data_IF_690313246916
#
_entry.id   IF_690313246916
#
_cell.length_a   1.000
_cell.length_b   1.000
_cell.length_c   1.000
_cell.angle_alpha   90.00
_cell.angle_beta   90.00
_cell.angle_gamma   90.00
#
_symmetry.space_group_name_H-M   'P 1'
#
loop_
_entity.id
_entity.type
_entity.pdbx_description
1 polymer ?
#
# COMPACT_ATOMS: atom_id res chain seq x y z
N UNK A 1 -17.07 -47.35 8.82
CA UNK A 1 -15.88 -46.39 8.41
C UNK A 1 -15.42 -46.02 9.41
N UNK A 2 -14.31 -46.28 10.57
CA UNK A 2 -13.64 -46.26 11.69
C UNK A 2 -13.93 -44.66 12.07
N UNK A 3 -13.54 -44.39 13.39
CA UNK A 3 -13.86 -43.01 14.05
C UNK A 3 -13.21 -42.60 13.78
N UNK A 4 -12.16 -43.05 13.41
CA UNK A 4 -10.46 -42.35 13.03
C UNK A 4 -10.72 -41.38 11.55
N UNK A 5 -11.05 -41.65 10.47
CA UNK A 5 -11.32 -41.78 9.46
C UNK A 5 -12.22 -40.39 9.39
N UNK A 6 -13.61 -40.47 10.27
CA UNK A 6 -14.25 -39.18 10.66
C UNK A 6 -13.53 -37.65 10.65
N UNK A 7 -13.00 -37.88 11.93
CA UNK A 7 -12.12 -37.37 12.48
C UNK A 7 -10.88 -36.79 12.00
N UNK A 8 -10.66 -37.40 10.97
CA UNK A 8 -9.15 -36.83 10.26
C UNK A 8 -10.29 -36.12 8.90
N UNK A 9 -11.38 -36.44 8.48
CA UNK A 9 -12.02 -35.56 7.70
C UNK A 9 -12.52 -34.25 8.21
N UNK A 10 -12.51 -34.24 9.80
CA UNK A 10 -13.69 -32.60 10.22
C UNK A 10 -12.07 -31.90 10.40
N UNK A 11 -10.88 -32.79 10.71
CA UNK A 11 -9.54 -31.58 11.29
C UNK A 11 -9.26 -31.37 9.70
N UNK A 12 -9.10 -31.67 8.45
CA UNK A 12 -8.78 -31.38 7.45
C UNK A 12 -9.90 -30.05 7.09
N UNK A 13 -10.59 -30.50 7.21
CA UNK A 13 -12.03 -29.01 6.43
C UNK A 13 -11.90 -27.78 7.31
N UNK A 14 -11.44 -28.27 8.98
CA UNK A 14 -11.16 -26.92 9.71
C UNK A 14 -10.13 -26.19 9.07
N UNK A 15 -8.88 -26.95 9.20
CA UNK A 15 -7.50 -26.28 8.78
C UNK A 15 -7.41 -25.92 7.28
N UNK A 16 -8.25 -26.06 6.55
CA UNK A 16 -8.74 -25.84 4.99
C UNK A 16 -9.47 -24.60 5.31
N UNK A 17 -10.18 -24.22 5.94
CA UNK A 17 -11.24 -23.49 6.50
C UNK A 17 -10.45 -22.04 7.01
N UNK A 18 -9.15 -22.44 8.39
CA UNK A 18 -8.45 -21.95 8.77
C UNK A 18 -7.43 -21.36 7.50
N UNK A 19 -7.41 -22.03 6.56
CA UNK A 19 -6.04 -21.27 5.39
C UNK A 19 -6.82 -20.67 4.48
N UNK A 20 -7.91 -20.50 4.22
CA UNK A 20 -8.55 -19.70 3.49
C UNK A 20 -8.99 -18.07 4.26
N UNK A 21 -9.31 -17.66 5.49
CA UNK A 21 -9.49 -16.74 6.06
C UNK A 21 -7.80 -15.83 5.99
N UNK A 22 -6.72 -16.56 5.85
CA UNK A 22 -5.72 -15.81 5.05
C UNK A 22 -5.34 -15.70 4.36
N UNK A 23 -5.80 -16.72 2.84
CA UNK A 23 -5.20 -16.52 1.67
C UNK A 23 -6.23 -15.58 0.57
N UNK A 24 -7.72 -15.75 0.76
CA UNK A 24 -8.93 -15.03 0.30
C UNK A 24 -8.80 -13.51 1.23
N UNK A 25 -8.30 -12.13 0.53
CA UNK A 25 -8.23 -11.30 0.87
C UNK A 25 -9.73 -10.52 1.57
N UNK A 26 -10.25 -11.11 2.56
CA UNK A 26 -11.07 -10.63 3.68
C UNK A 26 -11.02 -9.33 3.67
N UNK A 27 -12.02 -8.44 3.20
CA UNK A 27 -12.15 -7.35 3.02
C UNK A 27 -11.61 -6.83 4.83
N UNK A 28 -10.43 -6.54 4.85
CA UNK A 28 -10.01 -6.08 6.69
C UNK A 28 -10.79 -4.48 6.59
N UNK A 29 -11.82 -4.46 7.43
CA UNK A 29 -12.34 -3.31 7.98
C UNK A 29 -11.73 -2.39 7.95
N UNK A 30 -11.67 -1.24 6.81
CA UNK A 30 -11.31 -0.26 6.32
C UNK A 30 -12.00 0.65 8.34
N UNK A 31 -10.96 0.57 8.55
CA UNK A 31 -10.85 1.74 9.98
C UNK A 31 -11.29 2.88 9.52
N UNK A 32 -11.74 3.74 9.30
CA UNK A 32 -11.94 5.27 9.56
C UNK A 32 -10.80 6.12 9.38
N UNK A 33 -10.13 6.81 7.89
CA UNK A 33 -9.17 7.56 7.87
C UNK A 33 -9.22 8.28 9.01
N UNK A 34 -8.46 8.65 9.80
CA UNK A 34 -8.09 9.76 11.19
C UNK A 34 -6.40 9.95 11.01
N UNK A 35 -6.77 11.49 10.80
CA UNK A 35 -5.61 12.60 10.74
C UNK A 35 -6.06 13.79 11.69
N UNK A 36 -4.77 13.88 12.59
CA UNK A 36 -4.42 15.26 13.98
C UNK A 36 -3.27 15.57 13.61
N UNK A 37 -3.42 17.24 13.43
CA UNK A 37 -2.25 17.89 13.11
C UNK A 37 -1.69 17.55 11.93
N UNK A 38 -2.49 17.68 10.88
CA UNK A 38 -2.52 17.29 9.18
C UNK A 38 -2.28 18.34 8.64
N UNK A 39 -1.36 18.62 7.99
CA UNK A 39 -0.85 19.77 7.20
C UNK A 39 -0.14 19.48 5.88
N UNK A 40 -0.91 19.99 4.19
CA UNK A 40 -0.60 18.92 2.56
C UNK A 40 -1.29 19.66 1.85
N UNK A 41 -0.85 19.31 0.95
CA UNK A 41 -0.92 19.22 -0.91
C UNK A 41 -0.87 18.00 -1.63
N UNK A 42 -1.56 18.53 -2.51
CA UNK A 42 -1.46 17.35 -3.80
C UNK A 42 -1.73 17.51 -4.98
N UNK A 43 -0.65 17.75 -6.02
CA UNK A 43 -1.44 18.10 -7.30
C UNK A 43 -1.17 17.13 -8.42
N UNK A 44 -1.19 17.42 -9.68
CA UNK A 44 -0.34 16.31 -10.76
C UNK A 44 0.81 15.39 -10.53
N UNK A 45 1.35 15.65 -10.33
CA UNK A 45 2.91 15.02 -10.16
C UNK A 45 3.58 15.36 -8.62
N UNK A 46 2.44 15.41 -7.16
CA UNK A 46 3.43 15.26 -6.12
C UNK A 46 2.13 14.93 -5.19
N UNK A 47 2.45 14.58 -4.47
CA UNK A 47 1.53 14.24 -3.26
C UNK A 47 2.30 14.36 -1.28
N UNK A 48 1.87 15.37 -0.66
CA UNK A 48 2.94 15.90 1.20
C UNK A 48 1.83 16.15 1.94
N UNK A 49 2.44 15.60 2.89
CA UNK A 49 1.62 15.78 4.04
C UNK A 49 2.77 15.58 5.43
N UNK A 50 2.14 16.55 6.49
CA UNK A 50 3.33 16.18 7.52
C UNK A 50 2.00 16.49 8.46
N UNK A 51 1.97 14.95 9.65
CA UNK A 51 0.95 14.73 10.21
C UNK A 51 1.51 14.70 12.03
N UNK A 52 1.00 14.99 13.00
CA UNK A 52 1.06 14.65 14.15
C UNK A 52 0.50 12.95 14.44
N UNK A 53 -0.64 12.73 13.24
CA UNK A 53 -1.21 11.38 13.82
C UNK A 53 -1.81 11.16 12.47
N UNK A 54 -1.35 10.05 11.73
CA UNK A 54 -2.19 9.53 10.68
C UNK A 54 -2.62 7.97 10.40
N UNK A 55 -3.74 7.32 10.58
CA UNK A 55 -4.25 6.06 9.99
C UNK A 55 -5.12 5.85 9.01
N UNK A 56 -5.06 5.56 8.08
CA UNK A 56 -5.44 5.45 6.82
C UNK A 56 -5.16 4.62 5.70
N UNK A 57 -5.73 5.25 4.82
CA UNK A 57 -5.37 4.73 3.21
C UNK A 57 -5.45 6.50 2.77
N UNK A 58 -4.23 7.33 1.80
CA UNK A 58 -3.71 8.28 1.33
C UNK A 58 -3.59 7.58 -0.57
N UNK A 59 -4.22 8.38 -1.42
CA UNK A 59 -3.79 7.68 -2.69
C UNK A 59 -3.73 9.00 -3.83
N UNK A 60 -3.00 8.25 -5.30
CA UNK A 60 -2.95 9.36 -6.30
C UNK A 60 -2.91 8.43 -7.35
N UNK A 61 -3.83 9.08 -8.53
CA UNK A 61 -3.56 8.61 -9.67
C UNK A 61 -2.69 9.30 -10.65
N UNK A 62 -1.59 7.91 -11.47
CA UNK A 62 -0.16 8.59 -12.16
C UNK A 62 -0.52 8.00 -13.80
N UNK A 63 -1.12 9.22 -14.61
CA UNK A 63 -1.00 8.13 -16.16
C UNK A 63 0.18 8.57 -17.21
N UNK A 64 0.33 7.23 -17.03
CA UNK A 64 1.84 6.49 -18.26
C UNK A 64 1.13 6.20 -19.79
N UNK A 65 1.99 5.93 -20.42
CA UNK A 65 1.66 5.44 -21.81
C UNK A 65 2.99 4.36 -21.91
N UNK A 66 2.70 3.42 -22.98
CA UNK A 66 3.41 2.22 -22.92
C UNK A 66 4.91 2.54 -23.12
N UNK A 67 5.98 1.51 -22.54
CA UNK A 67 7.32 1.64 -22.31
C UNK A 67 8.04 3.12 -21.78
N UNK A 68 7.10 3.71 -21.21
CA UNK A 68 7.69 4.69 -20.38
C UNK A 68 8.19 4.34 -19.15
N UNK A 69 9.12 5.21 -18.38
CA UNK A 69 9.70 5.22 -16.84
C UNK A 69 8.77 6.22 -15.94
N UNK A 70 8.06 5.32 -14.62
CA UNK A 70 7.90 6.06 -13.41
C UNK A 70 8.78 6.13 -12.72
N UNK A 71 9.31 7.42 -12.81
CA UNK A 71 10.28 7.81 -11.36
C UNK A 71 9.61 8.51 -10.29
N UNK A 72 9.51 7.42 -9.39
CA UNK A 72 9.07 8.14 -7.76
C UNK A 72 9.82 8.79 -6.70
N UNK A 73 10.11 9.96 -6.28
CA UNK A 73 10.81 10.25 -5.29
C UNK A 73 9.88 10.12 -4.10
N UNK A 74 10.84 9.86 -3.19
CA UNK A 74 10.30 9.76 -1.73
C UNK A 74 11.34 10.45 -0.97
N UNK A 75 10.85 11.60 0.25
CA UNK A 75 10.87 11.94 1.70
C UNK A 75 10.20 11.41 2.58
N UNK A 76 10.57 10.50 3.36
CA UNK A 76 9.86 9.91 4.37
C UNK A 76 9.97 10.44 6.27
N UNK A 77 9.20 10.85 6.74
CA UNK A 77 9.84 10.79 7.87
C UNK A 77 8.84 10.21 8.73
N UNK A 78 9.77 10.02 9.48
CA UNK A 78 8.70 8.45 10.60
C UNK A 78 9.58 8.77 12.09
N UNK A 79 8.56 9.09 12.60
CA UNK A 79 8.66 9.51 14.15
C UNK A 79 8.09 8.38 15.46
N UNK A 80 7.36 7.93 14.69
CA UNK A 80 6.53 6.62 15.24
C UNK A 80 5.87 5.55 14.37
N UNK A 81 5.60 4.55 14.62
CA UNK A 81 5.18 3.60 13.56
C UNK A 81 5.45 3.31 12.20
N UNK A 82 4.69 3.09 10.95
CA UNK A 82 5.19 2.57 9.77
C UNK A 82 4.09 3.18 9.34
N UNK A 83 4.71 3.51 7.53
CA UNK A 83 4.14 4.18 6.50
C UNK A 83 4.43 2.81 5.32
N UNK A 84 3.15 2.28 4.27
CA UNK A 84 3.38 1.46 3.29
C UNK A 84 3.48 1.92 2.17
N UNK A 85 3.80 2.81 1.27
CA UNK A 85 3.75 2.94 -0.08
C UNK A 85 3.82 2.21 -0.84
N UNK A 86 2.88 1.73 -1.70
CA UNK A 86 2.35 0.82 -3.06
C UNK A 86 2.65 1.79 -4.04
N UNK A 87 2.44 1.08 -5.54
CA UNK A 87 2.09 0.99 -6.72
C UNK A 87 1.44 -0.08 -7.07
N UNK A 88 0.22 0.40 -7.35
CA UNK A 88 0.06 -0.19 -8.56
C UNK A 88 -0.79 -0.33 -9.98
N UNK A 89 -0.65 -1.08 -10.49
CA UNK A 89 -0.33 -1.33 -11.72
C UNK A 89 -2.08 -0.61 -12.77
N UNK A 90 -2.58 -0.45 -13.82
CA UNK A 90 -3.88 -0.08 -14.08
C UNK A 90 -5.02 -1.43 -13.89
N UNK A 91 -4.36 -2.21 -13.84
CA UNK A 91 -5.01 -3.86 -13.25
C UNK A 91 -5.19 -4.42 -12.17
N UNK A 92 -4.54 -3.23 -11.56
CA UNK A 92 -4.26 -3.57 -9.61
C UNK A 92 -3.76 -4.51 -9.07
N UNK A 93 -2.68 -4.64 -9.85
CA UNK A 93 -1.49 -5.55 -9.80
C UNK A 93 -0.57 -4.60 -8.82
N UNK A 94 0.11 -5.51 -7.93
CA UNK A 94 1.01 -4.62 -7.25
C UNK A 94 2.47 -4.77 -7.63
N UNK A 95 3.27 -3.66 -8.37
CA UNK A 95 4.29 -3.22 -9.61
C UNK A 95 5.13 -3.07 -8.19
N UNK A 96 5.43 -2.60 -7.18
CA UNK A 96 6.27 -1.90 -6.47
C UNK A 96 5.82 -1.50 -4.95
N UNK A 97 6.52 -2.11 -3.73
CA UNK A 97 6.21 -1.59 -2.45
C UNK A 97 7.24 -1.32 -1.68
N UNK A 98 7.13 -0.38 -0.82
CA UNK A 98 7.95 -0.04 0.68
C UNK A 98 7.83 0.10 1.86
N UNK A 99 7.89 -0.50 2.81
CA UNK A 99 7.64 -0.41 4.21
C UNK A 99 8.42 0.47 5.06
N UNK A 100 7.88 1.74 5.37
CA UNK A 100 8.82 2.63 6.04
C UNK A 100 8.86 2.42 7.22
N UNK A 101 9.32 2.50 8.25
CA UNK A 101 9.70 1.96 10.05
C UNK A 101 10.68 2.91 10.45
N UNK A 102 11.32 3.83 9.76
CA UNK A 102 12.47 4.73 10.08
C UNK A 102 12.22 5.96 8.53
N UNK A 103 12.76 7.06 9.10
CA UNK A 103 13.18 8.21 8.12
C UNK A 103 13.89 7.82 7.29
N UNK A 104 13.59 7.88 5.47
CA UNK A 104 13.99 7.78 4.61
C UNK A 104 13.75 8.62 3.64
N UNK A 105 14.96 8.56 2.65
CA UNK A 105 14.93 9.76 1.12
C UNK A 105 15.26 8.55 0.14
N UNK A 106 14.98 8.75 -1.25
CA UNK A 106 15.39 8.04 -2.40
C UNK A 106 14.47 8.52 -3.70
N UNK A 107 14.96 7.76 -4.73
CA UNK A 107 14.00 7.65 -5.57
C UNK A 107 13.90 5.73 -5.99
N UNK A 108 12.95 5.27 -7.03
CA UNK A 108 12.46 4.83 -7.69
C UNK A 108 12.38 4.51 -8.99
N UNK A 109 12.96 4.01 -10.00
CA UNK A 109 12.49 3.72 -11.41
C UNK A 109 11.68 2.66 -11.97
N UNK A 110 10.42 2.73 -12.30
CA UNK A 110 9.81 1.96 -12.29
C UNK A 110 9.23 1.54 -14.44
N UNK A 111 9.58 0.46 -14.64
CA UNK A 111 9.43 0.27 -16.28
C UNK A 111 8.13 0.03 -16.20
N UNK A 112 7.26 0.95 -17.35
CA UNK A 112 5.84 0.61 -17.41
C UNK A 112 5.64 -0.45 -18.49
N UNK A 113 5.63 -1.78 -18.49
CA UNK A 113 5.18 -2.83 -19.20
C UNK A 113 3.77 -2.71 -20.23
N UNK A 114 2.62 -1.35 -19.37
CA UNK A 114 1.48 -1.24 -19.95
C UNK A 114 1.08 -0.30 -19.49
N UNK A 115 0.71 0.72 -20.16
CA UNK A 115 -0.03 2.10 -19.54
C UNK A 115 -1.10 2.57 -19.40
N UNK A 116 -1.78 3.22 -18.59
CA UNK A 116 -2.94 3.51 -18.08
C UNK A 116 -2.54 3.94 -16.65
N UNK A 117 -4.08 4.31 -16.32
CA UNK A 117 -3.56 4.73 -14.66
C UNK A 117 -2.86 3.65 -13.78
N UNK A 118 -1.59 4.52 -13.21
CA UNK A 118 -1.30 3.60 -12.25
C UNK A 118 -1.62 4.00 -10.84
N UNK A 119 -1.88 3.62 -9.54
CA UNK A 119 -2.22 3.95 -8.12
C UNK A 119 -1.69 3.82 -7.26
N UNK A 120 -0.83 5.09 -6.78
CA UNK A 120 0.31 5.07 -6.04
C UNK A 120 -0.81 5.22 -4.48
N UNK A 121 -0.68 4.54 -3.70
CA UNK A 121 -1.15 4.20 -2.59
C UNK A 121 -0.10 4.70 -1.40
N UNK A 122 -0.64 5.11 -0.09
CA UNK A 122 -0.13 5.32 0.96
C UNK A 122 -1.41 5.01 2.00
N UNK A 123 -0.16 3.57 2.72
CA UNK A 123 -1.30 3.07 3.75
C UNK A 123 -0.69 3.01 5.11
N UNK A 124 -1.25 3.23 6.68
CA UNK A 124 -0.59 2.94 7.91
C UNK A 124 -1.92 2.68 8.83
N UNK A 125 -1.94 1.35 9.50
CA UNK A 125 -2.13 1.74 10.56
C UNK A 125 -2.57 2.60 11.76
N UNK A 126 -1.16 3.55 11.89
CA UNK A 126 -0.52 4.58 12.81
C UNK A 126 0.27 4.58 12.28
N UNK A 127 0.80 6.46 12.06
CA UNK A 127 2.39 6.74 12.10
C UNK A 127 1.95 8.00 12.24
N UNK A 128 3.26 8.90 12.77
CA UNK A 128 3.84 10.32 13.22
C UNK A 128 5.15 10.47 12.09
N UNK A 129 4.74 11.81 11.92
CA UNK A 129 6.11 12.65 10.92
C UNK A 129 5.26 12.68 9.77
N UNK A 130 6.00 12.50 8.44
CA UNK A 130 5.08 13.02 7.37
C UNK A 130 5.64 12.71 5.90
N UNK A 131 5.43 12.38 4.94
CA UNK A 131 5.40 11.99 3.51
C UNK A 131 5.41 12.97 2.52
N UNK A 132 7.00 13.27 1.47
CA UNK A 132 6.85 13.99 0.40
C UNK A 132 7.75 13.15 -0.90
N UNK A 133 6.31 12.82 -1.27
CA UNK A 133 6.47 12.14 -2.69
C UNK A 133 6.02 12.90 -4.12
N UNK A 134 7.07 12.88 -4.66
CA UNK A 134 7.00 13.71 -6.33
C UNK A 134 7.60 12.37 -7.39
N UNK A 135 6.80 12.42 -8.44
CA UNK A 135 6.39 11.53 -9.55
C UNK A 135 6.97 12.23 -10.83
N UNK A 136 7.72 11.93 -12.21
CA UNK A 136 7.74 12.40 -13.17
C UNK A 136 8.04 10.56 -13.82
N UNK A 137 7.44 11.13 -15.53
CA UNK A 137 6.67 9.83 -16.06
C UNK A 137 7.57 10.36 -17.60
N UNK A 138 8.51 9.43 -17.64
CA UNK A 138 9.40 9.95 -18.99
C UNK A 138 9.22 8.21 -20.20
#
# INVERSE_FOLDING_TARGET
MSWARKAAVVALVLLMGFLAINFVGAPRLRLFNLEIGSVGAEGPNYMKYHYQYFRGEKSALIFCDDAQTLTLHYDIEIKSGYLLVKLLSPQGKLVWSKIFNESASGLVNIPVDSGGFFKLVIESPSTSGGFDLLWDVQ
#
